data_IF_724564130822
#
_entry.id   IF_724564130822
#
_cell.length_a   1.000
_cell.length_b   1.000
_cell.length_c   1.000
_cell.angle_alpha   90.00
_cell.angle_beta   90.00
_cell.angle_gamma   90.00
#
_symmetry.space_group_name_H-M   'P 1'
#
loop_
_entity.id
_entity.type
_entity.pdbx_description
1 polymer ?
#
# COMPACT_ATOMS: atom_id res chain seq x y z
N UNK A 1 31.76 1.54 2.30
CA UNK A 1 30.93 0.85 3.09
C UNK A 1 29.48 1.94 2.54
N UNK A 2 28.15 0.76 2.80
CA UNK A 2 27.06 1.82 2.17
C UNK A 2 25.90 1.22 3.14
N UNK A 3 24.88 2.32 2.96
CA UNK A 3 23.95 2.37 3.84
C UNK A 3 22.76 2.04 2.81
N UNK A 4 21.57 1.72 3.79
CA UNK A 4 20.28 0.97 2.77
C UNK A 4 19.40 1.63 3.86
N UNK A 5 18.59 2.88 3.39
CA UNK A 5 17.16 3.21 3.69
C UNK A 5 16.10 2.46 3.92
N UNK A 6 15.63 1.20 4.67
CA UNK A 6 13.88 0.53 4.02
C UNK A 6 12.87 1.69 4.31
N UNK A 7 11.32 1.64 3.48
CA UNK A 7 10.62 2.66 4.01
C UNK A 7 9.56 1.91 5.23
N UNK A 8 10.09 0.52 5.60
CA UNK A 8 9.74 -0.23 7.00
C UNK A 8 10.69 -0.57 7.65
N UNK A 9 10.66 -0.71 8.93
CA UNK A 9 11.36 -1.77 9.36
C UNK A 9 10.97 -3.26 9.07
N UNK A 10 10.15 -4.01 9.13
CA UNK A 10 10.09 -5.13 8.04
C UNK A 10 10.27 -5.53 6.99
N UNK A 11 10.44 -4.71 6.41
CA UNK A 11 11.23 -4.99 4.75
C UNK A 11 12.48 -5.03 5.47
N UNK A 12 13.47 -4.66 6.01
CA UNK A 12 14.79 -4.14 7.04
C UNK A 12 14.79 -5.67 7.54
N UNK A 13 14.09 -5.94 8.28
CA UNK A 13 13.89 -7.38 8.97
C UNK A 13 15.26 -8.73 8.27
N UNK A 14 13.40 -8.44 7.04
CA UNK A 14 13.11 -9.50 5.88
C UNK A 14 14.89 -9.80 5.42
N UNK A 15 15.43 -8.23 4.47
CA UNK A 15 16.85 -8.40 4.20
C UNK A 15 17.56 -8.60 4.77
N UNK A 16 17.84 -8.41 5.97
CA UNK A 16 18.63 -8.78 6.97
C UNK A 16 18.99 -10.78 7.20
N UNK A 17 17.70 -11.14 7.34
CA UNK A 17 17.57 -12.53 7.86
C UNK A 17 17.74 -13.42 6.67
N UNK A 18 17.90 -12.80 4.96
CA UNK A 18 17.94 -13.39 3.96
C UNK A 18 19.18 -13.35 3.66
N UNK A 19 19.97 -11.83 3.74
CA UNK A 19 20.91 -11.91 3.02
C UNK A 19 22.06 -12.07 3.38
N UNK A 20 21.97 -11.81 5.22
CA UNK A 20 23.61 -11.70 5.76
C UNK A 20 24.04 -13.23 5.80
N UNK A 21 25.34 -13.08 4.91
CA UNK A 21 25.75 -14.03 4.81
C UNK A 21 25.88 -14.84 3.35
N UNK A 22 25.04 -14.20 2.93
CA UNK A 22 24.82 -14.39 1.39
C UNK A 22 25.85 -14.26 0.39
N UNK A 23 26.43 -15.49 -0.53
CA UNK A 23 27.64 -15.35 -1.21
C UNK A 23 27.41 -13.87 -2.31
N UNK A 24 28.02 -13.42 -2.61
CA UNK A 24 28.57 -12.07 -3.66
C UNK A 24 29.89 -12.35 -4.43
N UNK A 25 29.90 -11.32 -5.55
CA UNK A 25 31.06 -11.56 -6.07
C UNK A 25 31.51 -13.12 -6.99
N UNK A 26 30.26 -13.75 -7.24
CA UNK A 26 30.64 -14.98 -7.51
C UNK A 26 30.40 -15.88 -6.45
N UNK A 27 30.47 -15.58 -5.56
CA UNK A 27 30.92 -16.86 -3.85
C UNK A 27 32.39 -16.74 -3.31
N UNK A 28 33.20 -15.33 -3.74
CA UNK A 28 34.48 -15.16 -3.34
C UNK A 28 33.96 -14.39 -2.32
N UNK A 29 33.70 -13.72 -1.42
CA UNK A 29 33.13 -13.12 -0.49
C UNK A 29 31.47 -13.70 0.34
N UNK A 30 31.33 -13.09 2.04
CA UNK A 30 29.93 -12.75 2.06
C UNK A 30 29.70 -11.55 2.43
N UNK A 31 28.79 -11.54 1.93
CA UNK A 31 27.45 -10.32 2.68
C UNK A 31 27.76 -10.22 4.14
N UNK A 32 27.99 -9.01 4.51
CA UNK A 32 27.82 -9.02 6.31
C UNK A 32 26.73 -7.26 6.14
N UNK A 33 25.65 -7.92 6.66
CA UNK A 33 24.55 -6.86 7.10
C UNK A 33 24.73 -6.17 8.30
N UNK A 34 24.34 -4.93 8.84
CA UNK A 34 23.84 -4.57 9.86
C UNK A 34 22.60 -3.73 9.91
N UNK A 35 21.60 -4.13 11.01
CA UNK A 35 20.65 -2.91 11.07
C UNK A 35 20.88 -2.21 12.08
N UNK A 36 20.45 -0.81 11.29
CA UNK A 36 20.20 0.53 12.69
C UNK A 36 19.13 0.53 12.40
N UNK A 37 18.51 0.51 13.80
CA UNK A 37 17.43 1.19 13.77
C UNK A 37 17.38 2.95 14.89
N UNK A 38 17.34 3.74 13.97
CA UNK A 38 17.08 5.30 14.28
C UNK A 38 16.05 5.55 15.18
N UNK A 39 15.71 5.44 16.44
CA UNK A 39 14.27 5.75 16.92
C UNK A 39 13.86 7.58 16.88
N UNK A 40 15.28 8.32 16.15
CA UNK A 40 14.74 9.80 16.47
C UNK A 40 14.35 10.08 14.90
N UNK A 41 14.16 9.20 13.76
CA UNK A 41 13.71 9.18 12.64
C UNK A 41 12.28 9.08 12.45
N UNK A 42 11.09 9.89 12.71
CA UNK A 42 10.27 10.56 12.35
C UNK A 42 9.58 10.34 11.15
N UNK A 43 8.40 9.94 11.09
CA UNK A 43 8.11 10.02 9.22
C UNK A 43 8.15 11.12 8.81
N UNK A 44 8.38 11.28 7.84
CA UNK A 44 8.31 12.64 7.42
C UNK A 44 7.01 13.35 7.05
N UNK A 45 5.68 12.59 7.02
CA UNK A 45 4.38 13.12 7.59
C UNK A 45 3.99 12.58 8.98
N UNK A 46 3.04 13.18 9.15
CA UNK A 46 2.40 12.28 10.42
C UNK A 46 1.03 11.57 9.67
N UNK A 47 0.89 10.47 10.86
CA UNK A 47 -0.41 9.79 10.75
C UNK A 47 -1.31 10.45 10.13
N UNK A 48 -1.66 11.35 10.32
CA UNK A 48 -2.71 12.66 10.11
C UNK A 48 -2.91 13.51 8.90
N UNK A 49 -1.92 13.91 8.60
CA UNK A 49 -1.15 14.12 7.03
C UNK A 49 -1.65 13.30 6.19
N UNK A 50 -1.72 12.06 6.57
CA UNK A 50 -1.38 10.52 5.35
C UNK A 50 -2.60 10.30 5.41
N UNK A 51 -3.90 10.33 6.36
CA UNK A 51 -5.43 10.05 6.37
C UNK A 51 -5.91 11.14 5.97
N UNK A 52 -5.57 12.86 5.97
CA UNK A 52 -6.36 13.90 5.37
C UNK A 52 -7.02 12.97 4.05
N UNK A 53 -8.37 13.52 4.03
CA UNK A 53 -8.89 13.23 2.33
C UNK A 53 -8.15 14.14 1.72
N UNK A 54 -7.64 13.96 0.42
CA UNK A 54 -6.99 14.90 -0.65
C UNK A 54 -8.16 15.48 -1.17
N UNK A 55 -8.67 16.85 -0.69
CA UNK A 55 -9.43 17.32 -1.24
C UNK A 55 -9.32 17.64 -2.53
N UNK A 56 -10.43 17.68 -3.11
CA UNK A 56 -10.60 17.47 -4.54
C UNK A 56 -9.88 18.59 -5.19
N UNK A 57 -8.54 18.62 -6.08
CA UNK A 57 -7.95 19.85 -6.91
C UNK A 57 -8.53 20.09 -7.88
N UNK A 58 -9.69 21.09 -7.87
CA UNK A 58 -10.61 21.57 -8.74
C UNK A 58 -9.31 22.18 -10.13
N UNK A 59 -8.86 20.43 -10.94
CA UNK A 59 -8.01 20.84 -11.81
C UNK A 59 -8.38 21.56 -13.15
N UNK A 60 -8.25 22.92 -13.18
CA UNK A 60 -9.05 23.36 -14.23
C UNK A 60 -8.10 22.76 -15.67
N UNK A 61 -8.54 22.47 -16.84
CA UNK A 61 -8.47 21.17 -17.60
C UNK A 61 -7.28 22.34 -18.78
N UNK A 62 -6.02 22.68 -18.35
CA UNK A 62 -5.16 23.15 -19.12
C UNK A 62 -5.40 21.96 -20.31
N UNK A 63 -5.80 22.74 -21.28
CA UNK A 63 -6.02 21.70 -22.84
C UNK A 63 -4.83 21.54 -23.57
N UNK A 64 -4.10 20.69 -23.10
CA UNK A 64 -3.25 19.57 -23.85
C UNK A 64 -3.35 19.39 -25.25
N UNK A 65 -3.01 20.08 -25.86
CA UNK A 65 -2.90 20.05 -27.26
C UNK A 65 -2.78 18.46 -28.02
N UNK A 66 -4.22 17.99 -28.95
CA UNK A 66 -4.61 17.12 -29.82
C UNK A 66 -2.89 16.56 -30.02
N UNK A 67 -3.23 15.06 -29.66
CA UNK A 67 -2.06 13.76 -30.09
C UNK A 67 -3.29 13.11 -31.01
N UNK A 68 -3.22 12.53 -32.50
CA UNK A 68 -4.15 12.26 -33.30
C UNK A 68 -4.09 10.12 -33.18
N UNK A 69 -4.88 9.66 -32.48
CA UNK A 69 -5.61 8.74 -33.04
C UNK A 69 -6.99 8.14 -32.65
N UNK A 70 -8.34 8.58 -33.59
CA UNK A 70 -9.25 8.01 -33.66
C UNK A 70 -9.13 6.39 -34.21
N UNK A 71 -9.66 5.79 -33.47
CA UNK A 71 -10.01 4.51 -33.71
C UNK A 71 -9.02 3.31 -33.32
N UNK A 72 -9.03 3.46 -31.98
CA UNK A 72 -8.99 1.80 -30.91
C UNK A 72 -10.00 2.17 -29.34
N UNK A 73 -11.41 2.96 -29.03
CA UNK A 73 -12.11 3.36 -28.20
C UNK A 73 -13.75 3.02 -28.59
N UNK A 74 -13.74 2.08 -29.44
CA UNK A 74 -15.48 1.18 -29.58
C UNK A 74 -14.83 0.05 -29.75
N UNK A 75 -14.27 -0.89 -28.73
CA UNK A 75 -14.27 -2.19 -28.34
C UNK A 75 -13.83 -2.97 -27.49
N UNK A 76 -14.46 -2.74 -26.18
CA UNK A 76 -14.74 -3.51 -25.23
C UNK A 76 -15.29 -2.65 -23.81
N UNK A 77 -16.09 -3.83 -23.52
CA UNK A 77 -17.18 -3.31 -22.00
C UNK A 77 -17.56 -2.52 -21.30
N UNK A 78 -18.96 -2.97 -21.83
CA UNK A 78 -20.07 -3.11 -21.04
C UNK A 78 -19.85 -3.02 -19.61
N UNK A 79 -20.11 -1.62 -18.37
CA UNK A 79 -19.92 -1.68 -17.43
C UNK A 79 -21.31 -2.57 -17.03
N UNK A 80 -20.99 -4.18 -16.65
CA UNK A 80 -21.82 -4.72 -15.81
C UNK A 80 -22.01 -4.20 -14.12
N UNK A 81 -23.18 -3.92 -13.98
CA UNK A 81 -23.43 -3.28 -12.46
C UNK A 81 -22.85 -4.29 -12.17
N UNK A 82 -22.08 -4.19 -10.66
CA UNK A 82 -22.78 -5.15 -9.25
C UNK A 82 -23.41 -4.78 -8.66
N UNK A 83 -24.39 -5.66 -8.07
CA UNK A 83 -25.33 -5.51 -6.99
C UNK A 83 -24.99 -4.91 -6.07
N UNK A 84 -25.61 -3.66 -5.58
CA UNK A 84 -25.12 -2.82 -4.60
C UNK A 84 -25.43 -3.98 -3.60
N UNK A 85 -24.70 -4.48 -2.51
CA UNK A 85 -24.85 -4.92 -1.45
C UNK A 85 -25.60 -3.83 -0.36
N UNK A 86 -26.82 -4.42 0.25
CA UNK A 86 -27.72 -3.86 1.11
C UNK A 86 -26.51 -3.35 2.14
N UNK A 87 -27.27 -1.77 2.56
CA UNK A 87 -26.26 -1.52 3.76
C UNK A 87 -26.88 -1.57 4.89
N UNK A 88 -26.27 -2.68 5.98
CA UNK A 88 -26.19 -3.26 6.90
C UNK A 88 -27.01 -1.60 7.84
N UNK A 89 -28.31 -1.96 8.42
CA UNK A 89 -28.48 -1.46 9.38
C UNK A 89 -28.04 -1.48 11.08
N UNK A 90 -28.43 -0.80 11.53
CA UNK A 90 -27.98 -0.76 12.96
C UNK A 90 -27.94 -1.77 13.73
N UNK A 91 -29.45 -2.64 13.43
CA UNK A 91 -30.08 -3.74 14.43
C UNK A 91 -29.33 -4.95 13.64
N UNK A 92 -28.94 -4.74 12.50
CA UNK A 92 -28.16 -6.09 11.83
C UNK A 92 -27.52 -6.31 12.28
N UNK A 93 -26.59 -5.03 12.68
CA UNK A 93 -24.65 -5.24 13.28
C UNK A 93 -24.83 -5.52 14.44
N UNK A 94 -25.38 -4.94 15.71
CA UNK A 94 -25.88 -5.64 17.05
C UNK A 94 -26.19 -7.18 17.11
N UNK A 95 -26.95 -7.20 15.81
CA UNK A 95 -27.25 -8.88 16.14
C UNK A 95 -26.36 -9.66 15.46
N UNK A 96 -25.03 -8.85 14.67
CA UNK A 96 -23.78 -10.29 14.11
C UNK A 96 -22.95 -10.13 15.23
N UNK A 97 -23.37 -9.10 15.94
CA UNK A 97 -21.98 -8.98 17.14
C UNK A 97 -22.36 -9.93 18.28
N UNK A 98 -23.72 -9.84 18.53
CA UNK A 98 -24.25 -11.07 19.38
C UNK A 98 -23.85 -12.28 19.41
N UNK A 99 -24.39 -13.04 17.82
CA UNK A 99 -23.64 -13.97 16.68
C UNK A 99 -22.54 -14.57 17.39
N UNK A 100 -21.45 -13.24 16.95
CA UNK A 100 -20.13 -13.86 17.05
C UNK A 100 -19.31 -13.87 18.47
N UNK A 101 -20.11 -13.15 19.82
CA UNK A 101 -19.74 -13.52 20.97
C UNK A 101 -20.13 -15.10 21.57
N UNK A 102 -21.46 -15.44 21.01
CA UNK A 102 -21.78 -16.41 21.82
C UNK A 102 -21.29 -17.48 20.99
N UNK A 103 -21.03 -17.79 19.49
CA UNK A 103 -20.43 -18.92 19.02
C UNK A 103 -18.93 -19.38 19.01
N UNK A 104 -18.11 -18.10 20.25
CA UNK A 104 -16.43 -17.76 20.76
C UNK A 104 -16.56 -18.34 22.09
N UNK A 105 -17.93 -19.02 22.79
CA UNK A 105 -17.80 -19.40 24.22
C UNK A 105 -17.63 -21.18 23.85
#
# INVERSE_FOLDING_TARGET
>A
MANITFKNGEMAKKAVAKFNGAPIDGGRSRLRLNLIIDPTQRPARSLSERIRAVAPKNVKPTSAKKGPTKKAALAKKQKQQKPKQPKKSLEDLDKEMADYFEEKQ
#
